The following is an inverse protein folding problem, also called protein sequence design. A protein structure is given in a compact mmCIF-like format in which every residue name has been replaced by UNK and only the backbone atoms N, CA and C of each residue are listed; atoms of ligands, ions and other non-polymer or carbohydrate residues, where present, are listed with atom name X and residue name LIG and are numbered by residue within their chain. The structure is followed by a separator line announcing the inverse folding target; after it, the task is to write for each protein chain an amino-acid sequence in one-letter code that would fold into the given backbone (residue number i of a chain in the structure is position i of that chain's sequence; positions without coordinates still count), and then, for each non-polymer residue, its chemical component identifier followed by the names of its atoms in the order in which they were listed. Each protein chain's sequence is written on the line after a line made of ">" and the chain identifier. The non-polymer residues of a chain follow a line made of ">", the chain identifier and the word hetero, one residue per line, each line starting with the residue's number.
data_IF_405304828519
#
_entry.id   IF_405304828519
#
_cell.length_a   1.000
_cell.length_b   1.000
_cell.length_c   1.000
_cell.angle_alpha   90.00
_cell.angle_beta   90.00
_cell.angle_gamma   90.00
#
_symmetry.space_group_name_H-M   'P 1'
#
loop_
_entity.id
_entity.type
_entity.pdbx_description
1 polymer ?
#
# COMPACT_ATOMS: atom_id res chain seq x y z
N UNK A 1 -3.03 21.91 -13.34
CA UNK A 1 -3.11 20.45 -13.37
C UNK A 1 -2.25 19.92 -12.22
N UNK A 2 -1.28 20.79 -11.89
CA UNK A 2 0.11 19.78 -11.47
C UNK A 2 -0.36 19.60 -9.89
N UNK A 3 -1.09 20.85 -9.32
CA UNK A 3 -1.60 20.59 -8.08
C UNK A 3 -2.92 19.68 -7.29
N UNK A 4 -3.53 19.62 -8.30
CA UNK A 4 -4.70 18.72 -8.12
C UNK A 4 -3.85 17.21 -7.99
N UNK A 5 -2.97 16.69 -8.95
CA UNK A 5 -2.22 15.98 -8.60
C UNK A 5 -1.08 15.47 -7.52
N UNK A 6 -1.04 16.45 -7.17
CA UNK A 6 -0.57 16.13 -6.14
C UNK A 6 -1.07 15.92 -4.61
N UNK A 7 -2.33 16.98 -4.66
CA UNK A 7 -3.19 16.59 -3.38
C UNK A 7 -3.63 15.19 -3.12
N UNK A 8 -3.93 14.49 -4.40
CA UNK A 8 -4.53 13.34 -4.23
C UNK A 8 -3.91 12.35 -4.38
N UNK A 9 -2.65 11.73 -4.90
CA UNK A 9 -1.28 11.16 -5.27
C UNK A 9 -1.36 10.14 -3.77
N UNK A 10 -1.81 10.51 -2.44
CA UNK A 10 -1.63 9.47 -1.74
C UNK A 10 -2.83 8.47 -1.47
N UNK A 11 -3.86 9.20 -1.96
CA UNK A 11 -5.94 7.97 -2.62
C UNK A 11 -5.24 7.52 -3.79
N UNK A 12 -4.49 7.86 -4.54
CA UNK A 12 -4.06 7.16 -5.98
C UNK A 12 -3.25 6.12 -5.80
N UNK A 13 -2.09 6.20 -4.90
CA UNK A 13 -0.72 5.22 -4.46
C UNK A 13 -1.88 4.06 -3.60
N UNK A 14 -2.67 4.66 -2.43
CA UNK A 14 -3.23 3.25 -1.77
C UNK A 14 -4.08 2.56 -2.91
N UNK A 15 -4.90 2.82 -3.99
CA UNK A 15 -5.74 2.47 -4.72
C UNK A 15 -4.62 1.54 -5.45
N UNK A 16 -3.84 1.79 -5.81
CA UNK A 16 -2.80 1.66 -6.70
C UNK A 16 -1.99 0.27 -5.71
N UNK A 17 -1.35 0.42 -4.36
CA UNK A 17 -1.66 -0.73 -3.73
C UNK A 17 -2.17 -1.76 -3.38
N UNK A 18 -4.07 -1.40 -3.35
CA UNK A 18 -4.83 -2.04 -3.01
C UNK A 18 -5.24 -3.27 -4.00
N UNK A 19 -5.27 -2.57 -4.97
CA UNK A 19 -5.54 -3.53 -5.95
C UNK A 19 -4.38 -4.58 -6.50
N UNK A 20 -3.01 -4.02 -6.35
CA UNK A 20 -2.05 -5.14 -6.76
C UNK A 20 -1.90 -6.01 -5.55
N UNK A 21 -2.18 -5.76 -4.44
CA UNK A 21 -2.05 -6.69 -3.08
C UNK A 21 -2.96 -7.70 -3.23
N UNK A 22 -4.43 -7.13 -3.67
CA UNK A 22 -5.55 -8.31 -4.11
C UNK A 22 -5.41 -8.98 -5.07
N UNK A 23 -4.99 -8.06 -6.30
CA UNK A 23 -5.02 -8.98 -7.94
C UNK A 23 -3.79 -10.34 -7.41
N UNK A 24 -2.89 -9.97 -6.65
CA UNK A 24 -1.82 -10.99 -6.48
C UNK A 24 -2.36 -12.02 -5.43
N UNK A 25 -2.85 -11.86 -4.34
CA UNK A 25 -3.94 -12.84 -3.44
C UNK A 25 -4.65 -13.68 -4.36
N UNK A 26 -5.51 -13.03 -5.40
CA UNK A 26 -6.32 -14.23 -6.30
C UNK A 26 -5.56 -15.24 -6.82
N UNK A 27 -4.45 -14.64 -7.32
CA UNK A 27 -3.43 -15.02 -8.30
C UNK A 27 -2.51 -16.30 -7.92
N UNK A 28 -2.10 -15.74 -6.57
CA UNK A 28 -1.54 -16.78 -5.86
C UNK A 28 -2.15 -17.77 -5.05
N UNK A 29 -3.39 -18.02 -5.04
CA UNK A 29 -4.22 -18.78 -4.01
C UNK A 29 -4.43 -19.74 -5.73
N UNK A 30 -4.86 -19.36 -6.67
CA UNK A 30 -5.17 -20.37 -7.74
C UNK A 30 -3.77 -20.63 -8.37
N UNK A 31 -2.64 -20.34 -8.17
CA UNK A 31 -0.99 -20.46 -8.85
C UNK A 31 -0.83 -21.44 -7.89
N UNK A 32 -1.22 -21.77 -6.76
CA UNK A 32 -0.58 -22.86 -5.30
C UNK A 32 0.80 -22.02 -4.65
N UNK A 33 0.47 -20.60 -4.88
CA UNK A 33 1.98 -20.15 -4.13
C UNK A 33 1.98 -20.97 -2.60
N UNK A 34 0.40 -21.20 -2.30
CA UNK A 34 0.81 -20.99 -0.74
C UNK A 34 1.43 -22.22 -0.66
N UNK A 35 1.47 -23.34 -1.60
CA UNK A 35 2.24 -24.64 -1.34
C UNK A 35 3.61 -25.03 -1.32
N UNK A 36 4.46 -23.41 -2.49
CA UNK A 36 5.72 -23.39 -2.21
C UNK A 36 5.72 -22.55 -0.76
N UNK A 37 7.14 -23.01 -0.12
CA UNK A 37 7.77 -22.70 0.92
C UNK A 37 9.28 -22.13 0.13
N UNK A 38 9.08 -21.19 0.87
CA UNK A 38 10.41 -19.75 0.64
C UNK A 38 11.27 -19.45 2.00
N UNK A 39 12.03 -19.67 2.50
CA UNK A 39 12.69 -19.15 3.68
C UNK A 39 12.14 -19.37 4.73
N UNK A 40 11.27 -20.68 4.68
CA UNK A 40 10.53 -20.87 6.09
C UNK A 40 8.76 -19.93 6.20
N UNK A 41 8.75 -19.58 5.06
CA UNK A 41 7.32 -18.69 4.96
C UNK A 41 6.54 -19.30 3.52
N UNK A 42 5.13 -19.52 3.00
CA UNK A 42 4.96 -19.43 1.84
C UNK A 42 5.33 -18.65 1.04
N UNK A 43 5.60 -18.85 -0.32
CA UNK A 43 5.79 -17.77 -1.44
C UNK A 43 4.58 -16.65 -1.52
N UNK A 44 3.49 -17.17 -1.23
CA UNK A 44 2.56 -16.44 -1.17
C UNK A 44 1.98 -15.23 -0.57
N UNK A 45 2.83 -15.71 1.11
CA UNK A 45 3.00 -14.52 2.11
C UNK A 45 4.40 -13.81 2.15
N UNK A 46 5.32 -14.17 1.47
CA UNK A 46 6.12 -13.63 1.20
C UNK A 46 6.37 -12.44 -0.01
N UNK A 47 5.86 -13.02 -1.17
CA UNK A 47 5.22 -11.79 -2.31
C UNK A 47 4.35 -10.55 -1.36
N UNK A 48 3.27 -11.11 -0.99
CA UNK A 48 2.00 -9.88 -0.30
C UNK A 48 2.73 -9.25 0.76
N UNK A 49 3.54 -9.85 1.50
CA UNK A 49 4.43 -8.97 2.42
C UNK A 49 5.54 -7.98 1.53
N UNK A 50 6.12 -8.32 0.90
CA UNK A 50 6.65 -7.61 -0.02
C UNK A 50 6.22 -6.47 -0.63
N UNK A 51 5.01 -6.43 -1.48
CA UNK A 51 4.11 -5.37 -1.96
C UNK A 51 3.64 -4.71 -1.14
N UNK A 52 3.16 -5.20 0.26
CA UNK A 52 2.46 -4.32 1.09
C UNK A 52 3.58 -3.42 2.02
N UNK A 53 5.08 -3.71 2.04
CA UNK A 53 5.67 -3.25 3.01
C UNK A 53 5.99 -1.91 1.47
N UNK A 54 6.36 -2.43 0.69
CA UNK A 54 6.51 -1.60 -0.65
C UNK A 54 5.75 -0.27 -0.91
N UNK A 55 4.19 -0.77 -0.66
CA UNK A 55 3.42 0.10 -0.63
C UNK A 55 3.47 1.20 0.38
N UNK A 56 3.55 0.82 1.28
CA UNK A 56 3.87 1.54 2.55
C UNK A 56 5.13 2.31 2.65
N UNK A 57 6.40 2.00 2.21
CA UNK A 57 7.59 2.92 2.15
C UNK A 57 7.15 3.97 0.86
N UNK A 58 6.55 3.68 0.07
CA UNK A 58 5.67 4.54 -1.31
C UNK A 58 5.32 5.84 -0.15
N UNK A 59 4.51 5.19 0.54
CA UNK A 59 2.83 5.99 1.36
C UNK A 59 3.85 6.84 2.21
N UNK A 60 4.64 6.30 2.90
CA UNK A 60 5.67 7.29 4.07
C UNK A 60 6.68 8.51 3.57
N UNK A 61 7.15 8.06 1.54
CA UNK A 61 8.18 8.60 1.42
C UNK A 61 7.46 9.70 0.81
N UNK A 62 6.24 9.43 0.38
CA UNK A 62 4.86 11.02 -0.43
C UNK A 62 4.60 11.46 0.79
N UNK A 63 4.62 11.00 1.88
CA UNK A 63 3.72 11.74 3.07
C UNK A 63 5.38 12.65 3.25
N UNK A 64 6.25 12.29 3.63
CA UNK A 64 7.45 12.75 4.14
C UNK A 64 8.16 14.15 2.86
N UNK A 65 7.61 13.69 1.42
CA UNK A 65 8.15 14.51 0.76
C UNK A 65 7.60 16.01 0.50
N UNK A 66 5.77 16.37 1.46
CA UNK A 66 5.21 17.49 1.70
C UNK A 66 5.52 17.58 2.64
N UNK A 67 5.98 19.11 2.31
CA UNK A 67 6.38 20.31 3.24
C UNK A 67 5.05 21.33 4.06
N UNK A 68 4.66 20.24 4.88
CA UNK A 68 4.01 20.89 6.08
C UNK A 68 3.64 22.69 6.01
N UNK A 69 4.90 22.71 6.25
CA UNK A 69 5.18 24.25 6.95
C UNK A 69 4.75 25.90 5.56
N UNK A 70 4.77 25.25 4.32
CA UNK A 70 3.86 26.09 3.61
C UNK A 70 2.76 26.59 3.52
N UNK A 71 2.17 27.97 4.01
CA UNK A 71 0.69 28.34 4.31
C UNK A 71 -0.34 28.28 3.09
N UNK A 72 -0.06 27.42 2.42
CA UNK A 72 -1.34 26.94 0.99
C UNK A 72 -1.95 26.21 1.50
N UNK A 73 -3.37 26.38 1.39
CA UNK A 73 -3.93 25.36 2.04
C UNK A 73 -3.98 23.87 0.87
N UNK A 74 -3.86 24.20 0.28
CA UNK A 74 -3.19 23.12 -0.95
C UNK A 74 -2.23 21.72 -0.67
N UNK A 75 -1.50 22.75 0.14
CA UNK A 75 -0.06 21.59 0.56
C UNK A 75 -0.54 20.77 1.79
N UNK A 76 -1.27 21.87 3.03
CA UNK A 76 -1.85 21.13 3.66
C UNK A 76 -2.91 20.06 3.92
N UNK A 77 -3.67 20.02 2.78
CA UNK A 77 -4.48 19.29 2.08
C UNK A 77 -3.74 18.03 1.91
N UNK A 78 -2.86 18.16 0.61
CA UNK A 78 -2.15 17.22 0.48
C UNK A 78 -1.51 16.26 1.36
N UNK A 79 -0.91 16.76 2.25
CA UNK A 79 -0.27 16.03 3.17
C UNK A 79 -1.44 15.48 4.53
N UNK A 80 -2.17 15.74 4.59
CA UNK A 80 -3.49 15.11 5.53
C UNK A 80 -4.11 13.95 4.57
N UNK A 81 -4.06 13.67 2.85
CA UNK A 81 -4.36 12.82 2.18
C UNK A 81 -3.13 12.43 1.85
N UNK A 82 -2.13 12.69 1.89
CA UNK A 82 -1.15 11.58 1.76
C UNK A 82 -0.77 10.33 3.14
N UNK A 83 -1.03 11.14 4.39
CA UNK A 83 -0.83 10.20 5.65
C UNK A 83 -2.33 9.52 5.71
N UNK A 84 -3.45 9.66 4.99
CA UNK A 84 -4.77 8.98 5.05
C UNK A 84 -4.55 7.64 4.05
N UNK A 85 -3.81 8.26 2.79
CA UNK A 85 -3.95 6.82 1.90
C UNK A 85 -2.79 5.95 2.32
N UNK A 86 -1.61 6.39 3.31
CA UNK A 86 -1.12 5.79 4.09
C UNK A 86 -1.59 4.90 5.14
N UNK A 87 -1.78 5.65 5.92
CA UNK A 87 -2.75 4.62 7.32
C UNK A 87 -4.06 3.74 6.30
N UNK A 88 -4.23 4.27 5.12
CA UNK A 88 -5.50 3.06 4.27
C UNK A 88 -4.26 1.89 3.98
N UNK A 89 -3.83 2.26 3.49
CA UNK A 89 -2.72 1.13 2.70
C UNK A 89 -2.24 0.03 4.05
N UNK A 90 -1.67 1.14 5.46
CA UNK A 90 -1.36 0.04 6.70
C UNK A 90 -2.75 -1.32 6.79
N UNK A 91 -3.77 -0.51 6.65
CA UNK A 91 -5.37 -1.34 7.34
C UNK A 91 -5.92 -2.18 6.21
N UNK A 92 -5.67 -1.75 4.88
CA UNK A 92 -5.76 -2.97 4.00
C UNK A 92 -4.77 -4.29 3.76
N UNK A 93 -3.46 -4.08 4.42
CA UNK A 93 -2.65 -5.07 4.38
C UNK A 93 -2.28 -5.44 5.71
N UNK A 94 -3.40 -5.07 6.56
CA UNK A 94 -3.42 -5.83 7.86
C UNK A 94 -3.84 -6.97 7.61
N UNK A 95 -5.18 -7.61 6.98
CA UNK A 95 -5.37 -9.15 7.01
C UNK A 95 -4.62 -10.01 6.61
N UNK A 96 -3.55 -9.47 5.18
CA UNK A 96 -2.72 -10.77 4.50
C UNK A 96 -1.34 -11.04 5.83
N UNK A 97 -0.97 -10.33 7.12
CA UNK A 97 -0.55 -10.87 8.23
C UNK A 97 -1.49 -11.46 8.94
N UNK A 98 -2.71 -11.56 9.07
CA UNK A 98 -3.57 -12.13 10.50
C UNK A 98 -4.09 -13.20 9.81
N UNK A 99 -4.79 -13.26 8.58
CA UNK A 99 -5.63 -14.19 8.11
C UNK A 99 -4.87 -15.38 7.52
N UNK A 100 -5.58 -16.14 6.92
CA UNK A 100 -5.01 -17.49 6.44
C UNK A 100 -4.78 -17.15 4.41
N UNK A 101 -4.11 -17.68 4.41
CA UNK A 101 -3.48 -17.11 2.86
C UNK A 101 -4.49 -17.63 1.88
N UNK A 102 -4.95 -19.04 1.85
CA UNK A 102 -6.10 -19.65 1.37
C UNK A 102 -7.03 -20.57 1.78
N UNK A 103 -8.45 -19.90 2.04
CA UNK A 103 -9.41 -21.08 2.24
C UNK A 103 -10.00 -21.92 1.56
#
# INVERSE_FOLDING_TARGET
>A
MKAIGRMVAGLVLWAVAFTVLYSLHGVGCERGWAETQLLGLSLHRAVLLAVWILGMAAGLALALAVDWRRERMTERVGYWIAWAGTVSIFASGLPVAVLPDCL
#
